data_IF_264710174250
#
_entry.id   IF_264710174250
#
_cell.length_a   1.000
_cell.length_b   1.000
_cell.length_c   1.000
_cell.angle_alpha   90.00
_cell.angle_beta   90.00
_cell.angle_gamma   90.00
#
_symmetry.space_group_name_H-M   'P 1'
#
loop_
_entity.id
_entity.type
_entity.pdbx_description
1 polymer ?
#
# COMPACT_ATOMS: atom_id res chain seq x y z
N UNK A 1 -1.55 22.19 13.85
CA UNK A 1 -2.44 21.82 14.12
C UNK A 1 -3.08 21.81 12.65
N UNK A 2 -3.47 20.81 11.66
CA UNK A 2 -4.07 20.64 10.42
C UNK A 2 -5.61 20.61 10.52
N UNK A 3 -6.22 21.60 10.06
CA UNK A 3 -7.95 21.31 9.98
C UNK A 3 -8.27 21.00 8.83
N UNK A 4 -9.36 19.81 9.23
CA UNK A 4 -9.76 19.01 7.82
C UNK A 4 -11.33 19.05 7.95
N UNK A 5 -11.69 20.31 7.21
CA UNK A 5 -13.05 21.17 7.82
C UNK A 5 -13.87 20.07 5.59
N UNK A 6 -14.50 19.30 6.16
CA UNK A 6 -15.88 18.74 5.62
C UNK A 6 -16.97 19.76 5.39
N UNK A 7 -17.48 20.10 4.34
CA UNK A 7 -18.71 20.88 4.55
C UNK A 7 -19.95 19.60 4.68
N UNK A 8 -20.99 19.99 5.28
CA UNK A 8 -21.59 19.42 5.85
C UNK A 8 -22.95 19.51 4.43
N UNK A 9 -22.51 18.05 4.01
CA UNK A 9 -24.15 18.07 2.68
C UNK A 9 -24.98 16.64 2.49
N UNK A 10 -26.03 16.96 3.25
CA UNK A 10 -26.75 15.55 3.44
C UNK A 10 -27.00 15.14 2.60
N UNK A 11 -27.94 13.70 2.97
CA UNK A 11 -28.85 12.72 1.89
C UNK A 11 -28.23 12.55 0.77
N UNK A 12 -27.76 10.67 1.00
CA UNK A 12 -28.59 9.57 -0.22
C UNK A 12 -27.16 9.61 -1.41
N UNK A 13 -26.03 9.31 -1.00
CA UNK A 13 -25.68 8.38 -1.96
C UNK A 13 -24.41 7.87 -1.09
N UNK A 14 -24.05 6.53 -1.44
CA UNK A 14 -22.79 5.91 -1.06
C UNK A 14 -21.75 5.86 -2.39
N UNK A 15 -20.76 6.93 -1.97
CA UNK A 15 -19.89 7.29 -2.77
C UNK A 15 -20.27 8.29 -4.43
N UNK A 16 -20.55 9.40 -3.66
CA UNK A 16 -20.20 10.66 -4.35
C UNK A 16 -18.62 11.24 -4.29
N UNK A 17 -17.89 11.08 -5.30
CA UNK A 17 -16.29 11.77 -4.84
C UNK A 17 -16.46 13.04 -5.84
N UNK A 18 -16.71 13.92 -5.37
CA UNK A 18 -16.62 15.52 -6.33
C UNK A 18 -15.35 15.60 -6.71
N UNK A 19 -15.53 15.27 -8.02
CA UNK A 19 -14.54 16.15 -8.38
C UNK A 19 -14.43 17.55 -8.53
N UNK A 20 -13.36 18.32 -7.95
CA UNK A 20 -13.19 20.01 -8.13
C UNK A 20 -12.17 19.67 -8.81
N UNK A 21 -12.50 20.56 -10.28
CA UNK A 21 -12.07 20.96 -10.90
C UNK A 21 -11.38 22.56 -10.73
N UNK A 22 -9.80 22.54 -11.03
CA UNK A 22 -9.34 23.77 -10.67
C UNK A 22 -8.54 23.92 -9.57
N UNK A 23 -7.39 23.02 -9.40
CA UNK A 23 -6.26 23.17 -8.86
C UNK A 23 -5.05 22.39 -9.69
N UNK A 24 -3.99 23.30 -9.81
CA UNK A 24 -2.61 22.95 -10.25
C UNK A 24 -2.10 21.73 -9.75
N UNK A 25 -1.39 20.64 -9.99
CA UNK A 25 -0.70 19.63 -9.47
C UNK A 25 -0.06 19.59 -7.90
N UNK A 26 -1.93 19.32 -7.45
CA UNK A 26 -1.83 18.83 -6.17
C UNK A 26 -1.70 17.16 -5.45
N UNK A 27 0.04 17.01 -5.15
CA UNK A 27 0.35 15.59 -4.39
C UNK A 27 -0.86 15.33 -3.28
N UNK A 28 -2.11 14.25 -3.95
CA UNK A 28 -2.95 13.53 -3.28
C UNK A 28 -2.15 12.50 -2.62
N UNK A 29 -0.59 12.73 -1.89
CA UNK A 29 0.11 11.74 -1.26
C UNK A 29 0.47 12.32 0.33
N UNK A 30 0.09 13.55 0.43
CA UNK A 30 1.12 14.50 1.61
C UNK A 30 -0.43 14.33 2.91
N UNK A 31 0.05 13.63 3.97
CA UNK A 31 -0.11 13.65 5.29
C UNK A 31 -1.39 13.94 5.72
N UNK A 32 -2.15 12.88 6.45
CA UNK A 32 -2.55 12.26 7.45
C UNK A 32 -2.55 11.51 7.79
N UNK A 33 -1.53 10.88 8.38
CA UNK A 33 -1.12 9.48 9.32
C UNK A 33 -2.31 9.58 10.57
N UNK A 34 -3.07 8.63 10.73
CA UNK A 34 -3.17 8.02 12.11
C UNK A 34 -4.94 8.71 12.63
N UNK A 35 -5.06 9.83 11.84
CA UNK A 35 -6.70 10.39 12.12
C UNK A 35 -8.08 10.29 11.30
N UNK A 36 -8.29 9.28 11.75
CA UNK A 36 -9.67 8.70 11.73
C UNK A 36 -10.62 9.17 11.90
N UNK A 37 -11.76 10.17 11.51
CA UNK A 37 -12.81 10.83 12.11
C UNK A 37 -14.10 9.36 12.47
N UNK A 38 -14.99 9.64 13.74
CA UNK A 38 -15.54 8.62 14.23
C UNK A 38 -16.35 8.36 12.68
N UNK A 39 -17.35 9.09 11.75
CA UNK A 39 -17.72 7.75 10.46
C UNK A 39 -16.59 7.28 9.74
N UNK A 40 -15.80 7.11 9.81
CA UNK A 40 -14.83 6.74 9.05
C UNK A 40 -14.51 5.18 9.54
N UNK A 41 -13.68 5.43 10.85
CA UNK A 41 -13.93 4.40 11.88
C UNK A 41 -15.05 3.57 11.92
N UNK A 42 -16.18 3.89 12.40
CA UNK A 42 -17.56 3.37 11.93
C UNK A 42 -17.38 2.19 10.52
N UNK A 43 -16.96 2.59 9.84
CA UNK A 43 -17.44 2.37 8.25
C UNK A 43 -16.47 1.20 8.09
N UNK A 44 -14.88 1.34 8.79
CA UNK A 44 -14.04 0.46 8.61
C UNK A 44 -14.20 -0.72 9.05
N UNK A 45 -14.74 -0.55 10.72
CA UNK A 45 -15.50 -1.64 11.51
C UNK A 45 -16.42 -2.58 11.35
N UNK A 46 -16.97 -1.91 10.27
CA UNK A 46 -18.57 -2.34 9.85
C UNK A 46 -17.78 -3.31 8.45
N UNK A 47 -16.63 -3.02 7.97
CA UNK A 47 -15.88 -3.65 6.40
C UNK A 47 -15.60 -4.46 7.43
N UNK A 48 -14.47 -4.39 8.35
CA UNK A 48 -13.55 -5.66 9.10
C UNK A 48 -14.84 -6.53 9.82
N UNK A 49 -15.76 -5.82 10.18
CA UNK A 49 -16.64 -7.14 10.76
C UNK A 49 -17.69 -8.15 9.68
N UNK A 50 -17.88 -7.50 8.59
CA UNK A 50 -18.44 -8.57 7.12
C UNK A 50 -17.23 -9.48 6.82
N UNK A 51 -16.23 -8.59 6.86
CA UNK A 51 -14.86 -9.43 6.19
C UNK A 51 -14.82 -10.66 6.92
N UNK A 52 -14.80 -10.41 8.33
CA UNK A 52 -14.55 -11.98 9.28
C UNK A 52 -15.89 -12.75 9.20
N UNK A 53 -17.13 -12.51 9.11
CA UNK A 53 -18.46 -13.50 8.51
C UNK A 53 -18.61 -13.93 7.69
N UNK A 54 -18.39 -13.23 6.22
CA UNK A 54 -18.79 -12.92 4.90
C UNK A 54 -18.00 -13.98 3.99
N UNK A 55 -16.56 -13.68 3.94
CA UNK A 55 -15.88 -13.74 2.76
C UNK A 55 -15.10 -15.19 2.50
N UNK A 56 -16.08 -16.22 1.85
CA UNK A 56 -16.27 -16.97 2.03
C UNK A 56 -15.27 -17.60 0.31
N UNK A 57 -13.86 -17.07 0.08
CA UNK A 57 -13.16 -17.63 -1.22
C UNK A 57 -13.05 -16.39 -1.99
N UNK A 58 -13.41 -15.47 -2.09
CA UNK A 58 -12.74 -14.15 -2.74
C UNK A 58 -11.42 -13.57 -1.94
N UNK A 59 -10.37 -12.98 -2.70
CA UNK A 59 -9.45 -12.40 -2.72
C UNK A 59 -9.54 -11.42 -1.82
N UNK A 60 -8.74 -11.20 -0.38
CA UNK A 60 -9.31 -9.89 0.33
C UNK A 60 -9.06 -8.38 -0.41
N UNK A 61 -7.71 -8.56 -1.04
CA UNK A 61 -6.92 -7.36 -1.49
C UNK A 61 -8.02 -7.47 -2.64
N UNK A 62 -9.00 -7.45 -2.67
CA UNK A 62 -9.71 -6.79 -4.58
C UNK A 62 -10.79 -6.80 -4.34
N UNK A 63 -11.24 -6.56 -3.28
CA UNK A 63 -12.80 -5.93 -2.71
C UNK A 63 -12.69 -4.55 -2.57
N UNK A 64 -11.16 -4.07 -2.14
CA UNK A 64 -11.67 -2.57 -1.95
C UNK A 64 -10.34 -1.94 -3.39
N UNK A 65 -11.21 -0.75 -3.30
CA UNK A 65 -10.24 0.20 -3.85
C UNK A 65 -8.39 0.32 -3.59
N UNK A 66 -7.42 0.04 -4.07
CA UNK A 66 -6.42 0.53 -3.06
C UNK A 66 -6.16 1.64 -2.38
N UNK A 67 -6.70 2.37 -2.20
CA UNK A 67 -6.27 3.83 -1.42
C UNK A 67 -7.40 3.71 0.22
N UNK A 68 -8.48 2.15 -0.37
CA UNK A 68 -9.59 2.33 0.86
C UNK A 68 -9.27 0.92 1.48
N UNK A 69 -8.48 0.01 0.73
CA UNK A 69 -7.45 -1.23 1.50
C UNK A 69 -6.72 -0.46 2.13
N UNK A 70 -5.77 0.80 1.57
CA UNK A 70 -4.89 0.64 2.43
C UNK A 70 -4.92 1.89 3.84
N UNK A 71 -6.15 2.02 3.77
CA UNK A 71 -6.55 2.75 5.22
C UNK A 71 -7.08 1.66 6.02
N UNK A 72 -8.28 1.00 5.46
CA UNK A 72 -8.11 -0.78 6.18
C UNK A 72 -7.78 -1.29 6.75
N UNK A 73 -6.66 -1.03 5.70
CA UNK A 73 -5.14 -1.63 6.42
C UNK A 73 -4.39 -1.12 7.50
N UNK A 74 -4.04 0.77 7.67
CA UNK A 74 -3.57 0.79 8.61
C UNK A 74 -4.73 1.18 9.71
N UNK A 75 -6.15 1.41 9.39
CA UNK A 75 -7.35 1.15 10.80
C UNK A 75 -7.41 0.23 11.34
N UNK A 76 -6.86 -1.40 10.92
CA UNK A 76 -6.86 -2.19 11.45
C UNK A 76 -6.00 -2.86 12.35
N UNK A 77 -4.69 -2.67 11.87
CA UNK A 77 -3.55 -2.44 12.66
C UNK A 77 -3.45 -1.35 13.54
N UNK A 78 -4.05 -0.71 13.63
CA UNK A 78 -4.26 0.24 15.58
C UNK A 78 -5.07 -0.38 16.16
N UNK A 79 -6.20 -1.23 15.65
CA UNK A 79 -6.90 -1.97 16.43
C UNK A 79 -6.45 -3.39 16.84
N UNK A 80 -6.17 -4.19 15.99
CA UNK A 80 -5.97 -5.52 16.01
C UNK A 80 -5.13 -6.02 15.51
N UNK A 81 -3.40 -5.52 15.54
CA UNK A 81 -2.55 -6.13 14.48
C UNK A 81 -2.34 -7.63 14.77
N UNK A 82 -2.43 -8.13 15.83
CA UNK A 82 -2.26 -9.82 15.53
C UNK A 82 -3.31 -10.06 14.79
N UNK A 83 -4.50 -10.17 14.51
CA UNK A 83 -5.13 -10.57 13.68
C UNK A 83 -5.68 -9.78 12.43
N UNK A 84 -4.88 -8.80 12.17
CA UNK A 84 -4.73 -8.69 10.80
C UNK A 84 -3.61 -9.49 10.26
N UNK A 85 -2.48 -9.44 10.78
CA UNK A 85 -1.12 -10.17 10.62
C UNK A 85 -1.43 -11.60 9.98
N UNK A 86 -1.90 -12.35 10.92
CA UNK A 86 -2.59 -13.75 10.59
C UNK A 86 -3.31 -13.85 9.36
N UNK A 87 -4.24 -12.60 9.26
CA UNK A 87 -5.76 -12.63 7.96
C UNK A 87 -4.99 -12.55 6.82
N UNK A 88 -4.05 -11.71 6.55
CA UNK A 88 -2.93 -11.49 5.44
C UNK A 88 -2.02 -12.43 5.28
N UNK A 89 -1.37 -13.34 6.09
CA UNK A 89 -1.00 -14.62 6.09
C UNK A 89 -2.07 -15.45 5.24
N UNK A 90 -3.28 -15.37 5.24
CA UNK A 90 -4.23 -16.78 5.31
C UNK A 90 -4.36 -16.30 3.84
N UNK A 91 -4.41 -15.10 3.33
CA UNK A 91 -4.58 -14.60 2.27
C UNK A 91 -3.49 -14.91 1.40
N UNK A 92 -1.76 -14.53 1.65
CA UNK A 92 -0.99 -14.66 0.85
C UNK A 92 -0.60 -16.38 0.96
N UNK A 93 -1.45 -16.95 1.59
CA UNK A 93 -1.05 -18.71 0.94
C UNK A 93 -2.10 -19.27 -0.07
N UNK A 94 -3.15 -18.29 0.25
CA UNK A 94 -4.44 -18.80 -0.65
C UNK A 94 -4.28 -18.39 -1.82
N UNK A 95 -3.35 -16.65 -1.81
CA UNK A 95 -3.64 -16.74 -3.26
C UNK A 95 -2.23 -16.25 -4.18
N UNK A 96 -1.91 -16.52 -5.03
CA UNK A 96 -0.35 -16.76 -5.86
C UNK A 96 0.07 -15.30 -5.68
N UNK A 97 -0.86 -14.30 -6.60
CA UNK A 97 -0.65 -12.96 -6.55
C UNK A 97 -1.30 -12.33 -5.36
N UNK A 98 -1.19 -12.63 -4.56
CA UNK A 98 -1.85 -11.51 -3.23
C UNK A 98 -0.68 -10.84 -2.59
N UNK A 99 0.57 -11.66 -2.76
CA UNK A 99 1.91 -10.22 -2.09
C UNK A 99 2.00 -9.42 -3.36
N UNK A 100 1.70 -9.41 -4.76
CA UNK A 100 1.70 -8.54 -5.32
C UNK A 100 0.70 -7.46 -5.39
N UNK A 101 -0.31 -7.62 -5.30
CA UNK A 101 -1.71 -6.55 -5.09
C UNK A 101 -1.36 -6.39 -4.02
N UNK A 102 -0.91 -6.84 -2.46
CA UNK A 102 -0.75 -6.16 -1.30
C UNK A 102 0.54 -4.51 -1.37
N UNK A 103 1.40 -5.05 -2.39
CA UNK A 103 2.27 -3.95 -2.53
C UNK A 103 2.27 -3.32 -3.46
N UNK A 104 1.05 -3.04 -4.63
CA UNK A 104 0.46 -2.22 -5.34
C UNK A 104 -0.92 -1.47 -4.47
N UNK A 105 -1.40 -1.73 -3.46
CA UNK A 105 -1.57 -1.16 -2.76
C UNK A 105 -1.25 -0.04 -1.59
N UNK A 106 0.48 0.02 -1.73
CA UNK A 106 1.11 0.62 -0.89
C UNK A 106 1.95 1.39 -1.86
N UNK A 107 1.44 1.44 -3.34
CA UNK A 107 2.50 2.41 -4.63
C UNK A 107 1.66 3.46 -4.78
N UNK A 108 1.90 5.17 -4.10
CA UNK A 108 1.16 5.90 -4.54
C UNK A 108 0.59 6.33 -5.95
N UNK A 109 -0.86 6.35 -6.13
CA UNK A 109 -1.01 6.45 -7.25
C UNK A 109 -1.14 8.12 -7.50
N UNK A 110 -0.97 8.51 -8.93
CA UNK A 110 -0.37 10.05 -9.78
C UNK A 110 -1.76 9.60 -10.57
N UNK A 111 -2.50 11.12 -10.53
CA UNK A 111 -3.52 11.60 -11.29
C UNK A 111 -3.12 12.55 -11.87
N UNK A 112 -2.89 12.40 -13.23
CA UNK A 112 -2.55 13.59 -13.88
C UNK A 112 -3.59 14.18 -15.37
N UNK A 113 -3.88 15.43 -15.39
CA UNK A 113 -4.55 15.65 -15.77
C UNK A 113 -4.11 16.93 -16.74
N UNK A 114 -3.84 16.53 -18.19
CA UNK A 114 -3.87 17.62 -19.05
C UNK A 114 -4.97 17.86 -20.40
N UNK A 115 -5.82 19.46 -19.87
CA UNK A 115 -6.54 19.51 -20.73
C UNK A 115 -7.75 18.52 -20.59
N UNK A 116 -8.59 17.73 -21.51
CA UNK A 116 -9.32 16.73 -21.45
C UNK A 116 -8.90 15.23 -20.50
N UNK A 117 -7.78 15.54 -21.40
CA UNK A 117 -7.12 13.59 -20.65
C UNK A 117 -6.70 13.53 -19.40
N UNK A 118 -6.95 12.44 -18.44
CA UNK A 118 -6.63 12.02 -17.61
C UNK A 118 -5.78 10.78 -17.53
N UNK A 119 -4.35 10.69 -16.49
CA UNK A 119 -3.66 9.38 -16.96
C UNK A 119 -3.86 9.26 -15.40
N UNK A 120 -3.89 7.58 -15.08
CA UNK A 120 -4.14 7.34 -13.33
C UNK A 120 -2.95 6.35 -13.82
N UNK A 121 -1.80 6.59 -12.67
CA UNK A 121 -0.94 5.82 -13.10
C UNK A 121 0.02 5.27 -11.42
N UNK A 122 0.67 4.22 -11.20
CA UNK A 122 1.40 3.98 -9.86
C UNK A 122 2.93 4.11 -9.98
N UNK A 123 2.82 5.41 -9.09
CA UNK A 123 4.36 5.89 -9.13
C UNK A 123 6.18 5.91 -8.98
N UNK A 124 6.05 4.31 -8.36
CA UNK A 124 7.15 3.81 -8.08
C UNK A 124 6.93 3.60 -6.95
N UNK A 125 7.21 2.12 -6.20
CA UNK A 125 7.66 2.05 -5.02
C UNK A 125 9.30 2.61 -4.43
N UNK A 126 9.01 3.62 -3.00
CA UNK A 126 9.95 4.30 -2.39
C UNK A 126 9.84 3.76 -1.40
N UNK A 127 10.76 3.83 -0.57
CA UNK A 127 11.70 3.79 0.97
C UNK A 127 10.25 4.22 1.90
N UNK A 128 9.39 5.00 1.74
CA UNK A 128 8.29 4.88 2.22
C UNK A 128 7.19 4.29 2.23
N UNK A 129 6.90 4.12 0.92
CA UNK A 129 6.14 2.56 0.90
C UNK A 129 5.95 1.18 1.21
N UNK A 130 7.94 0.71 1.31
CA UNK A 130 8.28 0.07 1.72
C UNK A 130 8.02 -0.28 3.20
N UNK A 131 8.83 1.02 4.34
CA UNK A 131 8.37 0.97 5.65
C UNK A 131 6.84 0.86 6.09
N UNK A 132 6.11 1.31 5.22
CA UNK A 132 4.75 1.00 5.51
C UNK A 132 3.97 -0.45 5.25
N UNK A 133 5.11 -0.90 4.57
CA UNK A 133 4.36 -2.59 4.38
C UNK A 133 5.30 -2.92 5.21
N UNK A 134 6.45 -3.12 6.04
CA UNK A 134 7.08 -3.27 6.87
C UNK A 134 6.31 -3.17 8.50
N UNK A 135 6.01 -2.27 8.54
CA UNK A 135 5.20 -1.84 9.67
C UNK A 135 3.45 -2.76 9.75
N UNK A 136 3.29 -3.21 8.75
CA UNK A 136 2.25 -4.13 8.72
C UNK A 136 2.63 -5.63 8.57
N UNK A 137 2.94 -6.06 8.29
CA UNK A 137 3.95 -7.21 8.15
C UNK A 137 5.61 -7.61 7.32
N UNK A 138 5.83 -8.68 8.40
CA UNK A 138 7.32 -8.77 7.95
C UNK A 138 7.48 -8.78 6.30
N UNK A 139 8.85 -7.97 6.23
CA UNK A 139 9.05 -7.97 4.63
C UNK A 139 9.34 -9.33 4.46
N UNK A 140 10.28 -10.29 5.20
CA UNK A 140 10.78 -11.42 4.30
C UNK A 140 9.71 -12.57 4.04
N UNK A 141 8.59 -12.31 4.85
CA UNK A 141 7.41 -13.33 4.54
C UNK A 141 6.67 -12.90 2.89
N UNK A 142 6.78 -11.51 2.75
CA UNK A 142 6.10 -11.13 1.31
C UNK A 142 7.40 -11.23 0.18
N UNK A 143 8.42 -11.04 0.31
CA UNK A 143 9.85 -11.35 -0.11
C UNK A 143 10.02 -12.64 -0.70
N UNK A 144 9.79 -14.10 0.27
CA UNK A 144 9.24 -15.23 0.33
C UNK A 144 8.56 -15.55 -1.14
N UNK A 145 7.28 -15.07 -0.72
CA UNK A 145 6.05 -15.28 -1.20
C UNK A 145 6.22 -14.61 -2.90
N UNK A 146 7.05 -13.50 -3.27
CA UNK A 146 7.08 -12.71 -3.88
C UNK A 146 8.60 -13.79 -5.34
N UNK A 147 9.30 -14.66 -4.27
CA UNK A 147 10.07 -15.45 -4.97
C UNK A 147 9.66 -16.53 -5.13
N UNK A 148 8.55 -17.26 -4.74
CA UNK A 148 8.17 -18.44 -4.65
C UNK A 148 7.30 -18.01 -5.81
N UNK A 149 6.38 -17.19 -6.38
CA UNK A 149 5.29 -16.76 -7.16
C UNK A 149 5.85 -16.14 -9.02
N UNK A 150 7.11 -15.77 -8.86
CA UNK A 150 7.95 -14.47 -9.76
C UNK A 150 9.06 -14.67 -9.97
N UNK A 151 9.73 -15.62 -9.00
CA UNK A 151 11.47 -16.09 -8.93
C UNK A 151 12.09 -14.57 -8.77
N UNK A 152 13.39 -14.48 -8.48
CA UNK A 152 13.82 -13.64 -8.31
C UNK A 152 14.20 -12.40 -9.41
N UNK A 153 13.71 -11.69 -9.84
CA UNK A 153 14.20 -10.79 -10.65
C UNK A 153 15.14 -9.91 -11.09
N UNK A 154 16.38 -10.19 -12.04
CA UNK A 154 17.28 -9.04 -12.21
C UNK A 154 17.02 -8.69 -13.58
N UNK A 155 16.62 -7.28 -13.61
CA UNK A 155 16.60 -6.59 -14.33
C UNK A 155 17.68 -5.86 -15.24
N UNK A 156 17.77 -6.39 -16.30
CA UNK A 156 19.27 -6.47 -17.20
C UNK A 156 19.66 -5.14 -17.53
N UNK A 157 18.34 -4.00 -17.25
CA UNK A 157 18.01 -2.22 -17.67
C UNK A 157 18.95 -2.01 -16.16
N UNK A 158 19.59 -1.22 -15.88
CA UNK A 158 19.74 -0.12 -14.87
C UNK A 158 18.31 1.01 -15.01
N UNK A 159 17.37 0.67 -14.48
CA UNK A 159 16.39 1.34 -14.52
C UNK A 159 16.47 2.39 -15.12
N UNK A 160 16.41 3.03 -16.24
CA UNK A 160 16.41 4.27 -17.31
C UNK A 160 15.87 5.19 -16.57
N UNK A 161 16.39 5.98 -15.23
CA UNK A 161 15.86 7.04 -13.91
C UNK A 161 14.01 6.48 -14.23
N UNK A 162 13.41 5.42 -13.40
CA UNK A 162 12.36 5.20 -13.61
C UNK A 162 11.43 6.59 -12.98
N UNK A 163 11.27 7.42 -13.81
CA UNK A 163 10.73 8.88 -13.56
C UNK A 163 9.60 8.81 -12.84
N UNK A 164 9.45 9.96 -12.06
CA UNK A 164 7.93 10.32 -11.72
C UNK A 164 6.93 10.02 -12.82
N UNK A 165 6.99 9.47 -13.78
CA UNK A 165 6.50 10.29 -15.11
C UNK A 165 6.27 9.01 -15.95
N UNK A 166 6.32 7.61 -15.45
CA UNK A 166 6.60 6.31 -15.88
C UNK A 166 5.53 5.33 -15.28
N UNK A 167 4.22 4.47 -15.82
CA UNK A 167 3.64 3.92 -15.09
C UNK A 167 4.46 2.74 -14.63
N UNK A 168 4.51 2.37 -13.28
CA UNK A 168 5.26 1.19 -12.94
C UNK A 168 4.32 -0.17 -13.26
N UNK A 169 5.48 -1.00 -13.93
CA UNK A 169 4.47 -2.40 -14.30
C UNK A 169 4.93 -3.50 -13.19
N UNK A 170 4.48 -4.46 -13.37
CA UNK A 170 4.48 -5.95 -12.13
C UNK A 170 5.74 -5.99 -11.98
N UNK A 171 6.08 -6.11 -13.23
CA UNK A 171 7.75 -6.90 -12.82
C UNK A 171 8.69 -5.54 -12.33
N UNK A 172 8.88 -4.58 -12.90
CA UNK A 172 9.32 -3.64 -11.64
C UNK A 172 8.60 -2.83 -11.02
N UNK A 173 7.93 -3.51 -10.23
CA UNK A 173 7.05 -3.38 -8.52
C UNK A 173 8.33 -4.42 -7.90
N UNK A 174 8.15 -5.41 -8.41
CA UNK A 174 8.48 -6.98 -7.43
C UNK A 174 10.20 -6.21 -7.56
N UNK A 175 10.87 -6.08 -8.40
CA UNK A 175 12.19 -5.51 -8.84
C UNK A 175 12.23 -4.92 -7.68
N UNK A 176 11.81 -3.54 -7.47
CA UNK A 176 11.69 -2.57 -6.82
C UNK A 176 12.04 -2.94 -5.12
N UNK A 177 10.67 -3.81 -5.21
CA UNK A 177 10.66 -4.42 -3.30
C UNK A 177 12.13 -5.08 -3.23
N UNK A 178 12.26 -6.12 -3.89
CA UNK A 178 13.17 -7.25 -3.89
C UNK A 178 14.63 -5.80 -3.25
N UNK A 179 14.48 -4.94 -4.26
CA UNK A 179 15.75 -4.05 -4.19
C UNK A 179 15.90 -3.82 -2.63
N UNK A 180 14.95 -3.33 -2.04
CA UNK A 180 14.78 -2.58 -1.40
C UNK A 180 14.93 -3.66 0.25
N UNK A 181 14.62 -4.41 -0.09
CA UNK A 181 14.66 -5.40 0.73
C UNK A 181 15.77 -6.13 1.19
N UNK A 182 16.40 -6.09 0.33
CA UNK A 182 17.99 -6.41 -0.18
C UNK A 182 18.68 -5.65 0.91
N UNK A 183 18.62 -4.53 0.35
CA UNK A 183 19.20 -2.88 1.26
C UNK A 183 18.88 -3.33 2.59
N UNK A 184 18.16 -3.32 3.18
CA UNK A 184 17.61 -3.34 4.48
C UNK A 184 18.66 -4.32 5.36
N UNK A 185 17.76 -5.72 4.82
CA UNK A 185 18.72 -6.86 5.48
C UNK A 185 20.53 -6.79 5.29
N UNK A 186 20.95 -6.02 4.14
CA UNK A 186 22.36 -5.91 4.16
C UNK A 186 22.87 -4.51 5.76
N UNK A 187 22.11 -3.86 5.70
CA UNK A 187 22.27 -2.49 6.53
C UNK A 187 21.97 -3.19 8.12
N UNK A 188 21.33 -3.76 8.23
CA UNK A 188 20.88 -4.38 10.01
C UNK A 188 22.32 -5.52 9.86
N UNK A 189 22.61 -6.58 9.17
CA UNK A 189 23.64 -6.98 9.44
C UNK A 189 25.18 -6.34 9.68
N UNK A 190 25.31 -5.12 8.81
CA UNK A 190 26.19 -4.28 9.26
C UNK A 190 26.13 -3.81 10.45
N UNK A 191 25.16 -3.85 11.20
CA UNK A 191 25.09 -2.68 12.80
C UNK A 191 24.93 -3.82 13.34
N UNK A 192 24.90 -5.05 13.58
CA UNK A 192 25.15 -5.94 14.46
C UNK A 192 26.23 -6.89 14.24
N UNK A 193 26.91 -6.70 13.84
CA UNK A 193 28.71 -6.54 14.00
C UNK A 193 29.44 -6.46 15.50
N UNK A 194 29.67 -7.51 16.09
CA UNK A 194 29.89 -7.43 17.56
C UNK A 194 31.21 -6.10 17.04
N UNK A 195 31.23 -5.11 18.22
CA UNK A 195 32.38 -4.70 18.11
C UNK A 195 33.54 -4.82 19.25
N UNK A 196 34.46 -5.67 18.21
CA UNK A 196 35.79 -5.66 19.06
C UNK A 196 36.57 -4.90 20.24
N UNK A 197 35.91 -5.58 21.59
CA UNK A 197 36.57 -4.66 22.74
C UNK A 197 38.40 -4.50 22.33
N UNK A 198 38.48 -3.09 22.34
CA UNK A 198 39.84 -2.71 22.59
C UNK A 198 40.54 -2.88 23.58
#
# INVERSE_FOLDING_TARGET
SCFCSVPDGGGGNLLSLVVLSGASATTLGSQCEGQFDPKQRGTFAEIRTRFNKQFNGHNFFEILKDNELWRLLLFWKDVDPSGLEDKIIEELDRHQNAALILLKTFIPTIIRTSGADTVIFKSGMNLKGYQSIAGILDPNLIYDKLLESHGLLKLELEPEKSGDRLPLNDQETIYLFQQLHLKDTSERLETDAPVDPI
#
